data_IF_013539476410
#
_entry.id   IF_013539476410
#
_cell.length_a   1.000
_cell.length_b   1.000
_cell.length_c   1.000
_cell.angle_alpha   90.00
_cell.angle_beta   90.00
_cell.angle_gamma   90.00
#
_symmetry.space_group_name_H-M   'P 1'
#
loop_
_entity.id
_entity.type
_entity.pdbx_description
1 polymer ?
#
# COMPACT_ATOMS: atom_id res chain seq x y z
N UNK A 1 12.94 -20.18 -9.34
CA UNK A 1 12.90 -19.40 -8.65
C UNK A 1 12.50 -19.44 -7.32
N UNK A 2 12.89 -19.29 -6.25
CA UNK A 2 12.33 -19.45 -5.04
C UNK A 2 11.90 -18.21 -4.12
N UNK A 3 10.20 -17.93 -4.68
CA UNK A 3 10.21 -16.08 -4.06
C UNK A 3 10.56 -16.52 -2.39
N UNK A 4 10.82 -15.94 -2.20
CA UNK A 4 11.09 -15.57 -0.29
C UNK A 4 9.78 -15.00 0.50
N UNK A 5 8.77 -15.12 0.47
CA UNK A 5 7.56 -14.89 1.06
C UNK A 5 7.51 -14.96 2.57
N UNK A 6 7.88 -14.13 3.30
CA UNK A 6 8.45 -14.03 4.95
C UNK A 6 8.15 -12.72 5.44
N UNK A 7 7.40 -12.40 4.88
CA UNK A 7 6.75 -10.90 5.36
C UNK A 7 5.75 -10.39 5.06
N UNK A 8 4.78 -9.43 5.58
CA UNK A 8 3.46 -9.07 5.12
C UNK A 8 4.10 -7.66 5.00
N UNK A 9 3.94 -6.65 3.78
CA UNK A 9 4.58 -5.57 3.50
C UNK A 9 3.18 -4.95 3.19
N UNK A 10 2.90 -3.88 3.92
CA UNK A 10 1.59 -2.82 4.44
C UNK A 10 2.29 -1.67 3.64
N UNK A 11 1.58 -1.16 2.06
CA UNK A 11 1.58 -0.43 0.81
C UNK A 11 0.80 1.12 1.43
N UNK A 12 1.26 1.58 2.35
CA UNK A 12 0.29 3.20 2.36
C UNK A 12 0.08 4.32 1.05
N UNK A 13 -0.76 4.41 0.52
CA UNK A 13 -0.98 5.31 -0.57
C UNK A 13 -1.77 6.18 -0.22
N UNK A 14 -0.72 7.86 -0.61
CA UNK A 14 -1.50 8.91 0.01
C UNK A 14 -0.89 9.95 -0.45
N UNK A 15 -1.64 10.88 -1.32
CA UNK A 15 -1.34 12.33 -2.07
C UNK A 15 -1.09 13.44 -0.96
N UNK A 16 -1.22 13.10 0.54
CA UNK A 16 -0.87 13.43 1.38
C UNK A 16 0.28 13.23 2.82
N UNK A 17 1.75 13.05 2.31
CA UNK A 17 2.36 12.58 3.08
C UNK A 17 2.02 12.46 4.95
N UNK A 18 1.68 13.33 5.26
CA UNK A 18 1.19 13.79 6.55
C UNK A 18 0.16 12.67 7.22
N UNK A 19 -1.13 12.63 6.17
CA UNK A 19 -1.92 11.65 6.06
C UNK A 19 -1.17 10.25 6.60
N UNK A 20 -0.63 9.95 5.27
CA UNK A 20 -0.19 8.37 5.81
C UNK A 20 0.91 7.91 6.33
N UNK A 21 1.52 9.30 7.14
CA UNK A 21 2.45 9.14 8.24
C UNK A 21 1.45 8.99 9.72
N UNK A 22 0.78 9.40 9.15
CA UNK A 22 -0.42 9.53 10.83
C UNK A 22 -1.57 7.79 11.10
N UNK A 23 -1.96 7.61 9.31
CA UNK A 23 -2.32 6.15 9.05
C UNK A 23 -1.35 5.08 9.39
N UNK A 24 -0.15 5.23 8.85
CA UNK A 24 1.05 4.28 9.46
C UNK A 24 0.91 4.41 10.78
N UNK A 25 0.98 5.46 11.85
CA UNK A 25 0.99 5.26 13.05
C UNK A 25 0.21 4.57 14.20
N UNK A 26 -1.12 4.86 13.43
CA UNK A 26 -2.54 4.34 13.95
C UNK A 26 -2.31 2.83 14.01
N UNK A 27 -2.54 2.52 12.99
CA UNK A 27 -2.88 1.06 11.86
C UNK A 27 -1.15 0.20 12.53
N UNK A 28 -0.11 0.70 12.20
CA UNK A 28 1.32 -0.22 12.56
C UNK A 28 1.72 -0.27 13.96
N UNK A 29 1.19 0.83 14.41
CA UNK A 29 1.60 1.20 16.04
C UNK A 29 0.28 0.79 16.83
N UNK A 30 -0.91 0.88 16.91
CA UNK A 30 -1.47 1.19 17.71
C UNK A 30 -2.36 -1.10 17.67
N UNK A 31 -2.29 -0.86 16.41
CA UNK A 31 -2.83 -1.84 15.77
C UNK A 31 -2.38 -3.50 15.83
N UNK A 32 -0.79 -3.02 16.30
CA UNK A 32 0.26 -4.34 16.19
C UNK A 32 0.22 -5.14 15.12
N UNK A 33 0.08 -4.63 13.69
CA UNK A 33 -0.81 -5.53 12.43
C UNK A 33 0.90 -6.31 12.08
N UNK A 34 1.35 -7.36 12.39
CA UNK A 34 2.51 -8.09 12.06
C UNK A 34 3.09 -7.68 10.45
N UNK A 35 4.28 -6.83 10.21
CA UNK A 35 4.81 -6.34 9.16
C UNK A 35 6.19 -6.22 9.21
N UNK A 36 6.64 -6.51 8.04
CA UNK A 36 8.57 -6.63 8.11
C UNK A 36 8.81 -5.06 7.49
N UNK A 37 7.42 -4.87 6.52
CA UNK A 37 8.25 -3.20 6.20
C UNK A 37 6.48 -2.39 6.04
N UNK A 38 6.62 -1.12 6.01
CA UNK A 38 5.45 -0.20 6.08
C UNK A 38 6.17 0.62 4.80
N UNK A 39 5.49 1.24 3.79
CA UNK A 39 5.78 1.91 2.99
C UNK A 39 4.61 3.10 2.05
N UNK A 40 5.40 4.42 2.52
CA UNK A 40 4.18 5.26 2.02
C UNK A 40 4.65 5.94 0.78
N UNK A 41 4.16 5.85 -0.47
CA UNK A 41 3.74 6.62 -1.46
C UNK A 41 2.94 7.30 -2.12
N UNK A 42 2.80 7.92 -2.85
CA UNK A 42 2.22 8.73 -3.59
C UNK A 42 0.86 7.51 -4.42
N UNK A 43 0.21 8.04 -4.65
CA UNK A 43 -1.34 7.34 -5.70
C UNK A 43 -0.18 6.90 -7.40
N UNK A 44 0.10 8.00 -7.53
CA UNK A 44 1.15 7.62 -8.93
C UNK A 44 2.00 6.79 -9.32
N UNK A 45 2.87 6.23 -7.91
CA UNK A 45 3.79 6.04 -8.34
C UNK A 45 3.33 4.17 -7.76
N UNK A 46 1.85 3.85 -7.62
CA UNK A 46 1.39 2.36 -7.35
C UNK A 46 2.00 1.64 -8.77
N UNK A 47 1.30 1.67 -10.31
CA UNK A 47 1.71 1.34 -10.97
C UNK A 47 3.20 0.70 -11.24
N UNK A 48 4.08 1.58 -11.19
CA UNK A 48 5.75 0.97 -10.80
C UNK A 48 5.73 0.62 -10.01
N UNK A 49 5.30 0.22 -8.90
CA UNK A 49 4.97 -0.86 -7.72
C UNK A 49 5.01 -2.05 -7.99
N UNK A 50 3.66 -1.98 -8.85
CA UNK A 50 3.07 -3.38 -9.51
C UNK A 50 3.98 -3.76 -9.92
N UNK A 51 4.63 -3.46 -10.86
CA UNK A 51 5.32 -3.70 -12.32
C UNK A 51 6.74 -3.78 -11.91
N UNK A 52 7.16 -3.35 -10.91
CA UNK A 52 8.41 -3.42 -10.61
C UNK A 52 8.82 -4.16 -9.27
N UNK A 53 8.17 -4.02 -8.39
CA UNK A 53 8.02 -4.97 -7.25
C UNK A 53 7.18 -6.70 -7.37
N UNK A 54 7.49 -7.73 -6.97
CA UNK A 54 7.31 -8.82 -6.30
C UNK A 54 6.33 -8.90 -5.68
N UNK A 55 4.95 -8.28 -5.66
CA UNK A 55 4.03 -7.88 -4.55
C UNK A 55 3.28 -9.70 -4.38
N UNK A 56 3.13 -9.38 -3.22
CA UNK A 56 2.60 -11.33 -2.69
C UNK A 56 0.76 -10.78 -2.27
N UNK A 57 0.49 -11.99 -2.30
CA UNK A 57 -0.35 -12.05 -1.53
C UNK A 57 -1.44 -11.80 -0.52
N UNK A 58 0.17 -11.51 0.04
CA UNK A 58 -0.44 -11.06 1.66
C UNK A 58 0.12 -9.88 1.90
N UNK A 59 0.45 -8.92 0.75
CA UNK A 59 0.65 -7.60 1.10
C UNK A 59 -0.70 -6.52 0.96
N UNK A 60 -0.38 -5.66 2.30
CA UNK A 60 -1.84 -5.04 2.55
C UNK A 60 -1.15 -3.35 1.84
N UNK A 61 -2.66 -3.09 1.09
CA UNK A 61 -2.29 -1.96 0.24
C UNK A 61 -3.76 -0.97 1.49
N UNK A 62 -3.28 -0.04 1.78
CA UNK A 62 -4.17 1.12 2.54
C UNK A 62 -3.85 2.55 1.78
N UNK A 63 -5.41 2.41 1.49
CA UNK A 63 -5.60 4.09 0.72
C UNK A 63 -6.62 5.20 1.50
N UNK A 64 -6.82 5.99 1.58
CA UNK A 64 -7.71 7.14 1.61
C UNK A 64 -8.72 7.19 0.63
N UNK A 65 -10.19 7.08 0.79
CA UNK A 65 -11.38 7.42 -0.17
C UNK A 65 -10.86 9.01 -0.55
N UNK A 66 -10.38 9.56 0.22
CA UNK A 66 -10.60 11.09 0.35
C UNK A 66 -9.44 11.56 -0.66
N UNK A 67 -8.68 10.75 -1.68
CA UNK A 67 -7.36 11.06 -2.13
C UNK A 67 -8.24 11.88 -3.38
N UNK A 68 -7.05 12.98 -3.57
CA UNK A 68 -7.66 13.88 -4.86
C UNK A 68 -7.96 13.07 -5.91
N UNK A 69 -8.95 13.54 -6.70
CA UNK A 69 -9.38 13.11 -8.05
C UNK A 69 -10.24 12.02 -8.38
N UNK A 70 -10.82 11.46 -7.33
CA UNK A 70 -11.39 10.16 -7.20
C UNK A 70 -10.41 8.61 -7.24
N UNK A 71 -8.78 9.04 -7.34
CA UNK A 71 -8.03 8.39 -7.55
C UNK A 71 -8.20 7.14 -6.63
N UNK A 72 -8.74 7.03 -5.81
CA UNK A 72 -9.09 5.88 -4.65
C UNK A 72 -9.37 4.48 -5.09
N UNK A 73 -10.67 5.04 -6.37
CA UNK A 73 -11.40 4.41 -7.62
C UNK A 73 -10.65 3.39 -8.05
N UNK A 74 -9.67 4.38 -8.91
CA UNK A 74 -8.72 3.96 -9.73
C UNK A 74 -7.74 2.81 -9.20
N UNK A 75 -7.14 3.10 -8.11
CA UNK A 75 -6.18 2.57 -7.34
C UNK A 75 -6.86 0.87 -6.73
N UNK A 76 -8.36 1.02 -6.59
CA UNK A 76 -8.82 -0.32 -5.96
C UNK A 76 -8.80 -0.85 -7.71
N UNK A 77 -9.71 -0.59 -8.59
CA UNK A 77 -9.61 -0.93 -9.80
C UNK A 77 -8.36 -1.78 -10.49
N UNK A 78 -7.15 -1.21 -10.19
CA UNK A 78 -5.66 -1.46 -10.61
C UNK A 78 -4.79 -2.70 -10.03
N UNK A 79 -5.31 -2.52 -8.73
CA UNK A 79 -4.69 -3.81 -7.88
C UNK A 79 -5.48 -4.93 -8.09
N UNK A 80 -6.75 -4.92 -8.23
CA UNK A 80 -7.84 -5.68 -8.29
C UNK A 80 -7.99 -6.62 -10.37
N UNK A 81 -7.01 -5.81 -11.24
CA UNK A 81 -6.68 -6.54 -12.23
C UNK A 81 -5.37 -6.84 -11.73
N UNK A 82 -4.32 -6.70 -11.48
CA UNK A 82 -2.82 -7.00 -11.30
C UNK A 82 -2.67 -8.39 -9.93
N UNK A 83 -3.86 -8.43 -9.58
CA UNK A 83 -3.74 -9.49 -8.30
C UNK A 83 -4.64 -10.81 -8.99
#
# INVERSE_FOLDING_TARGET
>A
MSVFLSGIYIHILDDNYFNGKLLMKNIVGESKIPNSSVIIMPPNQLETVLNGYQTDINDIFLFSIDISGNKCFYLASLLRQTM
#
